data_IF_727196865984
#
_entry.id   IF_727196865984
#
_cell.length_a   1.000
_cell.length_b   1.000
_cell.length_c   1.000
_cell.angle_alpha   90.00
_cell.angle_beta   90.00
_cell.angle_gamma   90.00
#
_symmetry.space_group_name_H-M   'P 1'
#
loop_
_entity.id
_entity.type
_entity.pdbx_description
1 polymer ?
#
# COMPACT_ATOMS: atom_id res chain seq x y z
N UNK A 1 8.23 3.08 -1.50
CA UNK A 1 7.84 4.43 -0.77
C UNK A 1 6.74 4.93 -1.44
N UNK A 2 7.07 6.19 -2.41
CA UNK A 2 5.84 6.64 -3.08
C UNK A 2 4.76 5.96 -3.21
N UNK A 3 4.20 4.32 -3.78
CA UNK A 3 2.94 3.65 -3.70
C UNK A 3 2.27 3.80 -2.14
N UNK A 4 3.30 3.39 -1.41
CA UNK A 4 2.49 3.42 0.04
C UNK A 4 2.39 4.51 0.72
N UNK A 5 2.62 5.60 0.11
CA UNK A 5 2.60 6.92 0.53
C UNK A 5 0.96 7.62 -0.07
N UNK A 6 1.24 7.53 -1.09
CA UNK A 6 0.23 8.35 -2.07
C UNK A 6 -0.75 7.61 -2.43
N UNK A 7 -0.99 6.66 -2.34
CA UNK A 7 -2.17 6.03 -3.36
C UNK A 7 -2.38 4.06 -2.76
N UNK A 8 -1.64 3.78 -2.12
CA UNK A 8 -1.58 2.23 -1.58
C UNK A 8 -1.52 1.92 -0.55
N UNK A 9 -1.93 2.84 0.36
CA UNK A 9 -1.55 2.57 1.95
C UNK A 9 -1.56 1.22 2.85
N UNK A 10 -2.31 0.60 1.56
CA UNK A 10 -2.99 -1.03 1.91
C UNK A 10 -0.91 -1.87 1.70
N UNK A 11 -0.04 -1.21 1.40
CA UNK A 11 1.34 -2.08 1.24
C UNK A 11 2.08 -1.20 2.08
N UNK A 12 1.86 -0.03 2.90
CA UNK A 12 2.51 0.84 3.79
C UNK A 12 3.54 0.01 4.71
N UNK A 13 2.99 -1.12 5.37
CA UNK A 13 3.92 -1.99 6.54
C UNK A 13 4.79 -2.75 5.58
N UNK A 14 4.08 -3.62 4.29
CA UNK A 14 4.88 -4.23 3.91
C UNK A 14 5.84 -3.63 3.45
N UNK A 15 5.90 -2.55 2.78
CA UNK A 15 6.95 -1.89 2.20
C UNK A 15 8.13 -1.61 3.14
N UNK A 16 7.77 -0.96 3.96
CA UNK A 16 8.74 -0.18 5.44
C UNK A 16 9.39 -1.37 5.78
N UNK A 17 8.73 -2.74 5.75
CA UNK A 17 9.80 -3.84 6.68
C UNK A 17 10.69 -4.45 5.39
N UNK A 18 10.44 -4.09 4.03
CA UNK A 18 11.56 -4.67 3.59
C UNK A 18 12.54 -3.26 2.86
N UNK A 19 12.10 -2.55 3.30
CA UNK A 19 13.20 -1.21 2.80
C UNK A 19 14.58 -1.31 3.82
N UNK A 20 14.04 -1.65 4.96
CA UNK A 20 15.90 -2.19 5.46
C UNK A 20 16.48 -3.15 5.32
N UNK A 21 16.27 -3.82 3.93
CA UNK A 21 16.93 -5.17 3.64
C UNK A 21 17.81 -4.42 2.19
N UNK A 22 17.62 -3.14 1.57
CA UNK A 22 17.34 -3.04 0.21
C UNK A 22 19.50 -3.03 0.04
N UNK A 23 19.98 -2.92 0.49
CA UNK A 23 21.64 -2.81 0.29
C UNK A 23 22.27 -4.28 0.12
N UNK A 24 21.54 -5.00 0.61
CA UNK A 24 21.72 -6.70 0.51
C UNK A 24 20.68 -7.55 0.47
N UNK A 25 19.91 -7.89 -0.25
CA UNK A 25 18.50 -8.04 -0.12
C UNK A 25 18.95 -10.37 -0.21
N UNK A 26 18.15 -11.04 1.12
CA UNK A 26 18.53 -12.07 0.91
C UNK A 26 17.36 -12.62 0.18
N UNK A 27 17.46 -13.93 -0.11
CA UNK A 27 16.45 -14.61 -1.14
C UNK A 27 15.00 -14.50 -0.33
N UNK A 28 14.66 -14.27 0.57
CA UNK A 28 13.54 -14.11 1.40
C UNK A 28 12.81 -12.32 1.29
N UNK A 29 13.64 -11.60 1.11
CA UNK A 29 13.29 -10.28 1.06
C UNK A 29 12.97 -9.91 -0.48
N UNK A 30 13.56 -10.83 -1.41
CA UNK A 30 13.05 -10.83 -3.04
C UNK A 30 11.97 -11.13 -3.18
N UNK A 31 12.30 -12.18 -2.57
CA UNK A 31 10.06 -13.30 -2.43
C UNK A 31 9.30 -11.70 -2.21
N UNK A 32 9.38 -11.35 -1.31
CA UNK A 32 8.54 -10.35 -0.40
C UNK A 32 8.39 -9.54 -1.32
N UNK A 33 9.35 -8.58 -1.89
CA UNK A 33 9.38 -7.73 -2.88
C UNK A 33 8.29 -8.24 -3.94
N UNK A 34 8.67 -9.76 -4.73
CA UNK A 34 7.63 -10.25 -5.78
C UNK A 34 6.40 -10.18 -5.36
N UNK A 35 6.44 -10.58 -4.04
CA UNK A 35 4.94 -10.63 -3.29
C UNK A 35 4.21 -9.13 -3.70
N UNK A 36 4.75 -8.38 -3.60
CA UNK A 36 4.07 -6.64 -3.33
C UNK A 36 3.83 -6.47 -4.60
N UNK A 37 4.60 -6.57 -5.53
CA UNK A 37 4.17 -6.69 -7.10
C UNK A 37 3.29 -7.17 -7.40
N UNK A 38 3.34 -8.65 -7.21
CA UNK A 38 2.16 -9.37 -7.77
C UNK A 38 0.89 -8.71 -6.98
N UNK A 39 0.80 -8.19 -5.88
CA UNK A 39 -0.17 -7.80 -5.08
C UNK A 39 -1.11 -6.85 -5.92
N UNK A 40 0.16 -5.57 -6.34
CA UNK A 40 -0.49 -4.51 -6.68
C UNK A 40 -0.82 -4.99 -8.60
N UNK A 41 -0.20 -5.84 -8.97
CA UNK A 41 -0.89 -6.51 -10.50
C UNK A 41 -2.24 -6.72 -10.05
N UNK A 42 -2.51 -7.80 -9.58
CA UNK A 42 -3.95 -8.44 -9.44
C UNK A 42 -5.11 -7.53 -8.26
N UNK A 43 -4.58 -6.42 -7.78
CA UNK A 43 -5.71 -5.59 -7.25
C UNK A 43 -5.56 -3.92 -8.02
N UNK A 44 -4.88 -3.95 -9.33
CA UNK A 44 -4.95 -2.51 -10.08
C UNK A 44 -6.18 -2.15 -10.02
N UNK A 45 -7.07 -2.94 -10.42
CA UNK A 45 -8.44 -2.56 -10.62
C UNK A 45 -9.33 -2.51 -9.28
N UNK A 46 -8.77 -2.75 -8.28
CA UNK A 46 -10.04 -2.69 -6.78
C UNK A 46 -9.71 -1.52 -6.17
N UNK A 47 -10.91 -1.04 -5.73
CA UNK A 47 -10.91 0.26 -5.48
C UNK A 47 -11.94 0.46 -4.66
N UNK A 48 -11.34 1.68 -3.37
CA UNK A 48 -13.37 1.59 -2.42
C UNK A 48 -14.20 2.89 -3.33
N UNK A 49 -15.08 1.79 -3.55
CA UNK A 49 -16.26 3.09 -4.16
C UNK A 49 -17.24 3.20 -2.89
N UNK A 50 -17.44 4.82 -2.63
CA UNK A 50 -18.52 5.69 -2.36
C UNK A 50 -19.60 5.95 -3.09
N UNK A 51 -20.40 5.30 -2.95
CA UNK A 51 -21.39 5.64 -4.20
C UNK A 51 -22.81 6.41 -3.59
N UNK A 52 -22.43 7.16 -2.43
CA UNK A 52 -23.45 7.89 -1.35
C UNK A 52 -24.80 7.68 -1.78
N UNK A 53 -25.11 5.95 -1.83
CA UNK A 53 -26.65 5.70 -1.19
C UNK A 53 -26.88 5.32 -0.33
N UNK A 54 -25.70 5.18 0.97
CA UNK A 54 -26.05 4.63 2.17
C UNK A 54 -25.97 5.93 3.29
N UNK A 55 -26.24 7.64 2.76
CA UNK A 55 -25.71 8.31 3.98
C UNK A 55 -24.44 8.36 4.32
N UNK A 56 -23.20 7.77 3.55
CA UNK A 56 -22.09 7.32 3.98
C UNK A 56 -21.47 8.60 3.53
N UNK A 57 -21.21 9.96 4.85
CA UNK A 57 -20.19 10.74 5.40
C UNK A 57 -19.14 10.72 4.97
N UNK A 58 -18.18 10.59 3.97
CA UNK A 58 -16.52 11.19 4.25
C UNK A 58 -15.73 12.10 4.68
N UNK A 59 -15.63 11.59 6.29
CA UNK A 59 -15.23 12.55 6.97
C UNK A 59 -13.49 12.34 7.23
N UNK A 60 -12.32 13.10 6.42
CA UNK A 60 -11.18 12.82 6.80
C UNK A 60 -10.74 13.67 7.34
N UNK A 61 -9.92 13.49 8.18
CA UNK A 61 -8.83 13.76 9.28
C UNK A 61 -7.22 14.07 8.86
N UNK A 62 -7.36 15.10 8.50
CA UNK A 62 -5.63 15.73 8.82
C UNK A 62 -5.16 15.95 9.75
N UNK A 63 -3.87 15.43 10.34
CA UNK A 63 -3.09 16.15 11.56
C UNK A 63 -1.96 16.62 10.76
N UNK A 64 -1.05 17.61 11.19
CA UNK A 64 -0.29 18.97 10.44
C UNK A 64 0.88 18.95 11.93
N UNK A 65 2.30 18.24 11.71
CA UNK A 65 2.90 18.42 12.15
C UNK A 65 3.65 19.57 11.79
#
# INVERSE_FOLDING_TARGET
MYLACGTRPDIAVAVAKSSVYLENPGQRHWDAGIKVVRYLLKTKDVAITYDGRMGTELTGYSDAD
#
